data_IF_598189645107
#
_entry.id   IF_598189645107
#
_cell.length_a   1.000
_cell.length_b   1.000
_cell.length_c   1.000
_cell.angle_alpha   90.00
_cell.angle_beta   90.00
_cell.angle_gamma   90.00
#
_symmetry.space_group_name_H-M   'P 1'
#
loop_
_entity.id
_entity.type
_entity.pdbx_description
1 polymer ?
#
# COMPACT_ATOMS: atom_id res chain seq x y z
N UNK A 1 -10.40 13.76 17.91
CA UNK A 1 -9.66 13.10 17.63
C UNK A 1 -9.56 11.64 17.15
N UNK A 2 -10.87 10.92 17.29
CA UNK A 2 -10.84 9.47 16.82
C UNK A 2 -10.91 9.25 15.21
N UNK A 3 -11.30 10.48 14.37
CA UNK A 3 -11.60 10.06 12.61
C UNK A 3 -10.45 9.78 11.97
N UNK A 4 -9.36 10.57 12.50
CA UNK A 4 -7.93 10.27 11.87
C UNK A 4 -7.37 8.93 11.97
N UNK A 5 -8.24 8.10 13.21
CA UNK A 5 -7.49 6.74 13.65
C UNK A 5 -8.67 6.23 12.12
N UNK A 6 -9.74 6.00 12.18
CA UNK A 6 -10.34 5.66 10.88
C UNK A 6 -10.29 6.06 9.67
N UNK A 7 -9.52 7.08 9.48
CA UNK A 7 -9.37 7.23 8.12
C UNK A 7 -7.80 6.29 7.40
N UNK A 8 -6.70 6.76 8.55
CA UNK A 8 -6.18 5.87 8.07
C UNK A 8 -6.27 4.07 7.53
N UNK A 9 -7.07 3.06 7.91
CA UNK A 9 -7.19 1.90 6.82
C UNK A 9 -7.92 2.47 5.99
N UNK A 10 -8.75 3.59 5.67
CA UNK A 10 -9.38 3.97 3.85
C UNK A 10 -8.31 4.23 2.92
N UNK A 11 -7.30 5.20 3.49
CA UNK A 11 -5.73 5.39 3.03
C UNK A 11 -5.03 4.26 2.32
N UNK A 12 -4.97 3.35 3.44
CA UNK A 12 -4.12 2.31 3.40
C UNK A 12 -4.60 1.16 2.15
N UNK A 13 -6.20 0.88 1.92
CA UNK A 13 -6.88 0.07 1.18
C UNK A 13 -7.16 0.76 0.34
N UNK A 14 -7.23 2.33 -0.23
CA UNK A 14 -7.02 2.64 -1.44
C UNK A 14 -5.51 2.59 -2.09
N UNK A 15 -4.71 3.19 -1.51
CA UNK A 15 -3.47 2.66 -1.99
C UNK A 15 -2.78 1.27 -2.33
N UNK A 16 -3.46 0.07 -1.27
CA UNK A 16 -3.33 -0.95 -1.92
C UNK A 16 -4.08 -1.18 -3.47
N UNK A 17 -5.21 -1.05 -3.53
CA UNK A 17 -6.12 -1.29 -4.57
C UNK A 17 -5.37 -0.35 -5.70
N UNK A 18 -4.69 0.95 -5.55
CA UNK A 18 -3.74 1.44 -6.68
C UNK A 18 -2.65 0.86 -7.03
N UNK A 19 -2.42 -0.12 -6.29
CA UNK A 19 -1.04 -0.74 -6.45
C UNK A 19 -1.29 -2.21 -7.44
N UNK A 20 -2.88 -3.16 -6.85
CA UNK A 20 -3.31 -3.70 -7.82
C UNK A 20 -3.61 -3.46 -8.80
N UNK A 21 -4.51 -2.19 -9.24
CA UNK A 21 -4.55 -1.84 -11.11
C UNK A 21 -3.19 -1.16 -11.81
N UNK A 22 -2.16 -0.86 -11.23
CA UNK A 22 -1.05 -0.50 -11.55
C UNK A 22 -0.05 -1.45 -12.24
N UNK A 23 -0.05 -3.00 -11.15
CA UNK A 23 0.62 -3.98 -11.48
C UNK A 23 0.02 -4.94 -12.48
N UNK A 24 -1.22 -4.47 -12.92
CA UNK A 24 -2.44 -5.07 -13.89
C UNK A 24 -2.16 -4.12 -14.77
N UNK A 25 -2.33 -3.68 -15.26
CA UNK A 25 -1.87 -2.23 -16.34
C UNK A 25 -0.37 -2.90 -17.27
N UNK A 26 0.79 -2.56 -16.08
CA UNK A 26 1.53 -3.18 -17.02
C UNK A 26 1.73 -4.58 -16.88
N UNK A 27 0.93 -5.12 -16.36
CA UNK A 27 0.62 -6.77 -17.47
C UNK A 27 0.42 -6.74 -18.40
N UNK A 28 -0.64 -6.32 -18.53
CA UNK A 28 -1.12 -5.85 -19.88
C UNK A 28 -0.15 -5.25 -21.05
N UNK A 29 0.33 -4.17 -20.96
CA UNK A 29 1.31 -3.70 -21.57
C UNK A 29 2.48 -4.13 -22.18
N UNK A 30 2.91 -4.91 -21.35
CA UNK A 30 4.15 -5.73 -21.02
C UNK A 30 3.68 -6.90 -22.05
N UNK A 31 2.54 -7.71 -22.17
CA UNK A 31 1.92 -8.91 -22.58
C UNK A 31 2.73 -10.17 -21.69
N UNK A 32 2.56 -9.64 -21.00
CA UNK A 32 3.06 -10.94 -19.76
C UNK A 32 1.81 -12.03 -19.70
N UNK A 33 0.54 -11.13 -19.56
CA UNK A 33 -0.96 -11.57 -19.33
C UNK A 33 -1.65 -11.88 -20.58
N UNK A 34 -2.26 -12.46 -20.69
CA UNK A 34 -3.60 -13.00 -22.35
C UNK A 34 -4.75 -12.68 -22.38
N UNK A 35 -5.57 -11.39 -22.13
CA UNK A 35 -6.76 -11.21 -21.77
C UNK A 35 -7.88 -12.06 -23.11
N UNK A 36 -7.12 -12.22 -23.91
CA UNK A 36 -7.85 -13.45 -24.73
C UNK A 36 -8.36 -14.79 -24.11
N UNK A 37 -7.26 -15.06 -23.11
CA UNK A 37 -7.87 -16.56 -22.31
C UNK A 37 -8.37 -16.13 -21.05
N UNK A 38 -8.90 -15.44 -20.67
CA UNK A 38 -9.63 -14.56 -19.72
C UNK A 38 -8.71 -13.88 -18.85
N UNK A 39 -9.59 -13.37 -17.67
CA UNK A 39 -9.06 -12.69 -16.66
C UNK A 39 -8.03 -13.33 -16.08
N UNK A 40 -6.56 -12.51 -16.08
CA UNK A 40 -5.82 -12.72 -15.25
C UNK A 40 -5.46 -12.68 -13.83
N UNK A 41 -5.15 -13.28 -12.89
CA UNK A 41 -5.07 -13.66 -11.62
C UNK A 41 -4.07 -12.54 -11.30
N UNK A 42 -4.18 -11.66 -10.06
CA UNK A 42 -2.98 -10.75 -9.46
C UNK A 42 -1.94 -11.55 -9.24
N UNK A 43 -1.56 -12.96 -8.60
CA UNK A 43 -0.80 -13.45 -8.24
C UNK A 43 0.25 -13.60 -9.83
N UNK A 44 -0.47 -13.59 -11.00
CA UNK A 44 0.44 -13.75 -11.81
C UNK A 44 0.76 -12.80 -12.92
N UNK A 45 0.16 -11.35 -12.53
CA UNK A 45 0.41 -10.24 -12.85
C UNK A 45 2.08 -9.53 -12.44
N UNK A 46 1.80 -9.63 -11.25
CA UNK A 46 2.91 -9.31 -10.08
C UNK A 46 4.09 -10.53 -9.99
N UNK A 47 3.79 -11.17 -10.66
CA UNK A 47 5.11 -12.86 -10.37
C UNK A 47 6.42 -12.25 -11.34
N UNK A 48 5.92 -11.74 -12.38
CA UNK A 48 7.73 -11.11 -13.50
C UNK A 48 8.59 -9.92 -13.00
N UNK A 49 9.53 -9.73 -13.43
CA UNK A 49 10.20 -8.59 -13.69
C UNK A 49 9.76 -7.79 -14.70
N UNK A 50 9.41 -6.25 -14.56
CA UNK A 50 9.34 -5.53 -13.31
C UNK A 50 8.59 -5.06 -12.43
N UNK A 51 7.61 -5.93 -12.99
CA UNK A 51 5.90 -5.63 -11.75
C UNK A 51 6.10 -6.18 -10.23
N UNK A 52 6.77 -7.33 -10.35
CA UNK A 52 7.05 -7.72 -8.91
C UNK A 52 7.69 -6.92 -7.83
N UNK A 53 8.62 -5.98 -9.03
CA UNK A 53 9.26 -5.07 -8.04
C UNK A 53 8.72 -3.33 -7.82
N UNK A 54 7.95 -3.27 -8.86
CA UNK A 54 7.32 -1.91 -8.75
C UNK A 54 5.93 -2.20 -7.65
N UNK A 55 5.54 -4.07 -7.62
CA UNK A 55 4.46 -4.05 -6.52
C UNK A 55 5.04 -4.10 -5.08
N UNK A 56 6.07 -4.88 -5.12
CA UNK A 56 7.02 -4.63 -3.80
C UNK A 56 7.24 -3.24 -3.16
N UNK A 57 7.59 -2.35 -4.55
CA UNK A 57 7.72 -0.49 -3.75
C UNK A 57 6.53 -0.01 -3.61
N UNK A 58 5.50 -0.38 -3.92
CA UNK A 58 4.37 0.30 -3.76
C UNK A 58 3.58 -0.10 -2.07
N UNK A 59 3.74 -2.04 -1.95
CA UNK A 59 3.87 -2.39 -0.88
C UNK A 59 4.32 -1.44 0.78
N UNK A 60 5.57 -1.77 0.06
CA UNK A 60 6.84 -1.22 1.23
C UNK A 60 6.30 0.31 1.65
N UNK A 61 6.05 1.66 0.49
CA UNK A 61 5.54 3.12 0.66
C UNK A 61 4.78 2.94 1.32
N UNK A 62 3.36 2.06 1.40
CA UNK A 62 2.06 1.74 2.18
C UNK A 62 2.55 1.31 3.36
N UNK A 63 3.30 0.42 3.68
CA UNK A 63 3.79 0.20 5.13
C UNK A 63 4.37 1.47 5.86
N UNK A 64 5.08 2.11 4.90
CA UNK A 64 5.76 3.49 5.83
C UNK A 64 4.49 4.47 5.71
N UNK A 65 3.73 4.57 4.85
CA UNK A 65 3.06 5.69 5.21
C UNK A 65 1.75 5.45 6.12
N UNK A 66 1.33 4.28 6.47
CA UNK A 66 1.03 3.78 7.61
C UNK A 66 1.40 3.95 8.75
N UNK A 67 2.61 4.21 8.89
CA UNK A 67 3.22 4.83 10.26
C UNK A 67 3.16 5.89 11.17
N UNK A 68 3.07 6.74 9.76
CA UNK A 68 2.48 8.07 10.16
C UNK A 68 1.50 8.74 11.34
N UNK A 69 0.34 8.31 11.45
CA UNK A 69 -0.90 8.94 11.96
C UNK A 69 0.01 8.51 13.74
N UNK A 70 0.45 7.78 14.10
CA UNK A 70 1.24 7.01 15.14
C UNK A 70 2.36 7.99 15.99
N UNK A 71 3.21 8.42 15.07
CA UNK A 71 4.19 9.30 15.38
C UNK A 71 3.87 11.11 15.88
N UNK A 72 3.01 11.39 14.91
CA UNK A 72 2.75 13.01 15.41
C UNK A 72 1.70 12.67 16.52
N UNK A 73 1.06 11.72 16.99
CA UNK A 73 0.35 11.70 18.56
C UNK A 73 1.16 11.50 19.26
N UNK A 74 2.44 10.79 19.17
CA UNK A 74 3.28 10.82 20.45
C UNK A 74 4.29 11.64 20.89
N UNK A 75 4.05 12.60 19.55
CA UNK A 75 5.52 13.70 19.94
C UNK A 75 4.42 14.76 21.02
N UNK A 76 2.88 14.80 20.81
CA UNK A 76 2.29 16.08 21.84
C UNK A 76 1.51 15.41 22.81
N UNK A 77 2.30 14.22 23.65
CA UNK A 77 1.48 13.34 24.63
C UNK A 77 2.61 12.95 25.64
N UNK A 78 4.11 13.52 25.59
CA UNK A 78 4.42 13.46 26.57
C UNK A 78 5.41 15.16 27.45
N UNK A 79 4.19 15.08 28.70
CA UNK A 79 4.83 15.70 29.38
C UNK A 79 4.50 15.15 30.75
N UNK A 80 5.27 14.32 31.37
CA UNK A 80 5.22 13.33 32.69
C UNK A 80 5.16 12.28 32.59
N UNK A 81 7.16 11.73 32.67
CA UNK A 81 7.75 11.12 32.94
C UNK A 81 8.49 12.04 33.62
N UNK A 82 8.24 12.38 34.71
CA UNK A 82 9.24 12.70 35.68
C UNK A 82 8.47 13.67 37.37
N UNK A 83 7.80 12.31 37.66
CA UNK A 83 7.29 12.62 39.32
C UNK A 83 6.56 11.77 39.65
N UNK A 84 6.83 10.78 40.36
CA UNK A 84 6.52 9.44 41.00
C UNK A 84 7.07 8.89 41.35
#
# INVERSE_FOLDING_TARGET
MWGYLSLMPVFLAVWAISGVWIVFAIAVTNRTVDLSKGFPYISICGSFPPQSCIFSQVLNMGAALGKEPAAHALGRGLPCLHLG
#
